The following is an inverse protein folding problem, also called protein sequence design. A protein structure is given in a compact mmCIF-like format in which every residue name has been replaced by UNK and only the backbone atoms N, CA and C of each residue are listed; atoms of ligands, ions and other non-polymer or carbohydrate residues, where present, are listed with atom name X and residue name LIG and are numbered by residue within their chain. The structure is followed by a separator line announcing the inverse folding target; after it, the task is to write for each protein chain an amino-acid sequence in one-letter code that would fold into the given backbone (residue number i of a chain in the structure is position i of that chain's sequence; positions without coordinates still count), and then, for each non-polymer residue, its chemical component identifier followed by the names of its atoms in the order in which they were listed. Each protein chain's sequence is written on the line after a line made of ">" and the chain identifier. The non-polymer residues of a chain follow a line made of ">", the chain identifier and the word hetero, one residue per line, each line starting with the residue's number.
data_IF_328545521864
#
_entry.id   IF_328545521864
#
_cell.length_a   1.000
_cell.length_b   1.000
_cell.length_c   1.000
_cell.angle_alpha   90.00
_cell.angle_beta   90.00
_cell.angle_gamma   90.00
#
_symmetry.space_group_name_H-M   'P 1'
#
loop_
_entity.id
_entity.type
_entity.pdbx_description
1 polymer ?
#
# COMPACT_ATOMS: atom_id res chain seq x y z
N UNK A 1 18.57 -3.80 3.44
CA UNK A 1 18.16 -2.35 3.92
C UNK A 1 16.46 -2.91 4.55
N UNK A 2 15.86 -2.50 5.14
CA UNK A 2 14.41 -2.43 5.75
C UNK A 2 13.78 -1.94 4.77
N UNK A 3 12.42 -2.47 4.52
CA UNK A 3 11.48 -1.54 3.78
C UNK A 3 10.57 -0.81 4.35
N UNK A 4 10.64 0.41 4.11
CA UNK A 4 9.77 1.71 4.86
C UNK A 4 7.95 1.12 4.39
N UNK A 5 6.97 0.51 5.70
CA UNK A 5 5.65 0.49 5.51
C UNK A 5 5.11 1.81 5.37
N UNK A 6 4.35 2.37 3.82
CA UNK A 6 3.34 3.87 4.30
C UNK A 6 1.80 3.25 4.77
N UNK A 7 1.39 2.29 4.61
CA UNK A 7 0.22 1.75 4.79
C UNK A 7 -0.16 0.55 4.68
N UNK A 8 -1.15 -0.29 5.01
CA UNK A 8 -1.77 -1.79 4.92
C UNK A 8 -3.27 -2.10 5.59
N UNK A 9 -3.70 -2.69 5.32
CA UNK A 9 -4.75 -3.24 5.74
C UNK A 9 -4.97 -5.16 5.86
N UNK A 10 -5.41 -5.15 6.76
CA UNK A 10 -5.43 -6.51 7.48
C UNK A 10 -6.77 -7.32 7.55
N UNK A 11 -7.23 -8.05 6.85
CA UNK A 11 -8.72 -8.82 6.69
C UNK A 11 -8.67 -9.67 8.08
N UNK A 12 -7.55 -10.02 8.24
CA UNK A 12 -7.68 -10.91 10.15
C UNK A 12 -7.74 -10.06 11.02
N UNK A 13 -7.17 -8.72 11.09
CA UNK A 13 -7.09 -8.10 12.33
C UNK A 13 -8.39 -7.01 12.10
N UNK A 14 -9.18 -7.01 10.65
CA UNK A 14 -10.15 -5.57 10.39
C UNK A 14 -9.40 -4.66 10.41
N UNK A 15 -7.92 -4.07 10.28
CA UNK A 15 -7.95 -2.79 10.96
C UNK A 15 -6.85 -2.29 9.64
N UNK A 16 -6.68 -0.82 9.58
CA UNK A 16 -6.11 -0.01 8.52
C UNK A 16 -5.07 0.39 9.53
N UNK A 17 -3.50 0.10 8.77
CA UNK A 17 -2.28 0.92 9.33
C UNK A 17 -2.05 2.01 8.62
N UNK A 18 -1.52 3.54 9.18
CA UNK A 18 -1.23 4.23 8.23
C UNK A 18 0.23 4.59 8.92
N UNK A 19 1.16 5.27 7.89
CA UNK A 19 2.60 5.04 8.80
C UNK A 19 2.45 6.97 9.16
N UNK A 20 2.82 7.27 10.80
CA UNK A 20 2.85 8.67 10.82
C UNK A 20 3.72 9.58 10.23
N UNK A 21 5.12 9.07 9.57
CA UNK A 21 5.89 9.54 8.94
C UNK A 21 5.06 10.53 8.00
N UNK A 22 4.16 9.61 7.65
CA UNK A 22 3.47 10.20 5.98
C UNK A 22 2.59 11.51 6.52
N UNK A 23 2.48 11.98 7.51
CA UNK A 23 1.40 12.24 8.59
C UNK A 23 0.66 13.77 7.46
N UNK A 24 2.41 14.26 6.91
CA UNK A 24 2.01 15.73 6.13
C UNK A 24 1.15 15.41 4.56
N UNK A 25 0.93 14.85 4.17
CA UNK A 25 0.33 13.87 3.14
C UNK A 25 -1.31 14.12 3.12
N UNK A 26 -1.54 14.91 2.09
CA UNK A 26 -2.91 15.71 1.83
C UNK A 26 -4.08 14.51 2.26
N UNK A 27 -4.98 15.30 2.80
CA UNK A 27 -6.18 14.45 3.41
C UNK A 27 -6.76 13.30 2.25
N UNK A 28 -6.97 14.17 1.01
CA UNK A 28 -7.32 13.46 -0.06
C UNK A 28 -6.78 12.02 -0.65
N UNK A 29 -5.04 12.39 -0.40
CA UNK A 29 -5.03 11.49 -0.62
C UNK A 29 -4.49 9.69 0.93
N UNK A 30 -4.18 10.32 1.49
CA UNK A 30 -4.73 9.45 2.68
C UNK A 30 -5.83 8.56 2.95
N UNK A 31 -7.10 9.64 2.25
CA UNK A 31 -8.19 8.86 2.32
C UNK A 31 -8.14 7.89 0.87
N UNK A 32 -7.68 7.81 0.33
CA UNK A 32 -7.62 7.50 -1.41
C UNK A 32 -6.71 5.91 -0.93
N UNK A 33 -5.93 6.25 -0.14
CA UNK A 33 -4.64 5.27 0.23
C UNK A 33 -5.63 4.17 0.96
N UNK A 34 -6.50 4.48 1.65
CA UNK A 34 -7.29 3.76 2.58
C UNK A 34 -8.19 2.78 2.50
N UNK A 35 -8.94 3.77 1.57
CA UNK A 35 -9.85 2.60 0.25
C UNK A 35 -9.32 2.15 -0.37
N UNK A 36 -8.55 2.15 -1.30
CA UNK A 36 -7.60 1.18 -1.93
C UNK A 36 -7.84 0.41 -0.84
N UNK A 37 -6.31 0.08 0.26
CA UNK A 37 -6.12 -1.00 0.87
C UNK A 37 -7.34 -1.82 1.74
N UNK A 38 -7.86 -1.07 1.40
CA UNK A 38 -9.52 -1.74 2.76
C UNK A 38 -9.84 -2.36 1.81
N UNK A 39 -10.85 -1.94 0.76
CA UNK A 39 -11.26 -2.24 -0.33
C UNK A 39 -10.80 -3.69 -0.77
N UNK A 40 -9.12 -3.89 -1.08
CA UNK A 40 -8.67 -4.95 -1.76
C UNK A 40 -8.37 -5.87 -0.80
N UNK A 41 -8.47 -6.36 0.45
CA UNK A 41 -8.46 -7.03 1.65
C UNK A 41 -10.21 -6.93 1.87
N UNK A 42 -11.13 -6.58 1.44
CA UNK A 42 -12.12 -7.11 1.85
C UNK A 42 -13.23 -7.57 0.65
N UNK A 43 -12.43 -7.47 -0.56
CA UNK A 43 -12.34 -8.39 -2.06
C UNK A 43 -11.49 -9.85 -1.87
N UNK A 44 -10.75 -9.53 -1.29
CA UNK A 44 -9.32 -11.26 -1.50
C UNK A 44 -9.08 -11.32 -0.51
N UNK A 45 -9.33 -10.58 0.72
CA UNK A 45 -8.57 -11.27 2.07
C UNK A 45 -7.86 -11.19 2.44
N UNK A 46 -6.39 -11.45 3.05
CA UNK A 46 -5.50 -11.87 3.26
C UNK A 46 -4.97 -9.96 3.86
N UNK A 47 -3.34 -9.84 3.70
CA UNK A 47 -2.97 -8.43 3.81
C UNK A 47 -2.29 -7.87 2.96
N UNK A 48 -2.59 -6.58 2.74
CA UNK A 48 -1.83 -5.47 1.60
C UNK A 48 -1.37 -4.29 2.68
N UNK A 49 0.14 -4.63 2.04
CA UNK A 49 0.81 -3.15 2.13
C UNK A 49 1.31 -2.39 1.28
N UNK A 50 1.25 -1.35 1.07
CA UNK A 50 2.25 -0.31 0.34
C UNK A 50 3.55 -0.25 0.89
N UNK A 51 4.72 -0.91 0.37
CA UNK A 51 6.01 -0.35 1.08
C UNK A 51 7.24 0.39 0.18
N UNK A 52 7.97 1.19 0.72
CA UNK A 52 8.73 1.69 -0.07
C UNK A 52 10.37 1.06 -0.49
N UNK A 53 10.61 0.18 -1.23
CA UNK A 53 11.89 -0.38 -1.21
C UNK A 53 12.89 0.56 -1.51
N UNK A 54 14.97 -0.61 -1.40
CA UNK A 54 15.70 0.61 -2.02
C UNK A 54 15.59 1.53 -3.27
N UNK A 55 14.86 0.75 -3.86
CA UNK A 55 14.45 1.69 -5.52
C UNK A 55 13.74 3.01 -4.79
N UNK A 56 13.46 3.32 -3.58
CA UNK A 56 12.39 4.36 -3.26
C UNK A 56 11.01 4.43 -3.99
N UNK A 57 10.58 3.44 -4.44
CA UNK A 57 8.96 3.40 -5.19
C UNK A 57 8.96 2.46 -4.48
N UNK A 58 6.95 3.08 -4.29
CA UNK A 58 6.20 2.04 -3.42
C UNK A 58 5.69 0.97 -4.20
N UNK A 59 6.08 -0.27 -3.42
CA UNK A 59 5.22 -1.56 -4.21
C UNK A 59 4.37 -2.35 -3.28
N UNK A 60 3.42 -2.96 -3.64
CA UNK A 60 2.56 -3.64 -2.86
C UNK A 60 2.76 -5.09 -2.65
N UNK A 61 2.42 -5.28 -1.44
CA UNK A 61 2.90 -6.54 -1.04
C UNK A 61 1.81 -7.18 -0.52
N UNK A 62 1.22 -8.71 -0.72
CA UNK A 62 0.37 -9.05 -0.48
C UNK A 62 0.51 -10.65 0.16
N UNK A 63 -0.06 -10.33 1.76
CA UNK A 63 0.31 -11.80 2.16
C UNK A 63 -1.16 -12.92 2.82
N UNK A 64 -1.20 -13.81 3.31
CA UNK A 64 -2.06 -14.68 3.59
C UNK A 64 -1.65 -15.75 4.71
N UNK A 65 -2.19 -16.32 5.63
CA UNK A 65 -2.15 -17.62 5.82
C UNK A 65 -2.33 -18.46 5.02
N UNK A 66 -1.64 -19.50 5.01
CA UNK A 66 -1.36 -20.64 4.39
C UNK A 66 -2.46 -21.79 4.63
N UNK A 67 -3.42 -21.50 5.51
CA UNK A 67 -4.38 -22.42 5.60
C UNK A 67 -6.03 -20.99 5.14
N UNK A 68 -5.73 -20.32 4.50
CA UNK A 68 -7.20 -19.61 4.20
C UNK A 68 -7.83 -19.91 3.51
N UNK A 69 -9.05 -20.66 3.40
CA UNK A 69 -9.87 -20.72 2.32
C UNK A 69 -10.07 -19.18 1.79
N UNK A 70 -10.55 -18.48 2.16
CA UNK A 70 -11.22 -17.19 1.93
C UNK A 70 -10.88 -16.34 1.13
N UNK A 71 -8.98 -16.44 0.93
CA UNK A 71 -8.00 -16.01 0.07
C UNK A 71 -8.15 -16.00 -0.88
N UNK A 72 -8.44 -14.83 -2.11
CA UNK A 72 -8.33 -15.58 -3.30
C UNK A 72 -7.33 -15.07 -4.00
N UNK A 73 -6.28 -15.98 -4.24
CA UNK A 73 -5.29 -15.51 -4.98
C UNK A 73 -5.29 -15.40 -6.11
N UNK A 74 -6.16 -15.97 -7.31
CA UNK A 74 -5.93 -14.98 -9.01
C UNK A 74 -6.91 -13.64 -8.58
N UNK A 75 -7.59 -13.48 -7.55
CA UNK A 75 -8.39 -12.28 -7.74
C UNK A 75 -7.00 -11.68 -7.36
N UNK A 76 -6.64 -11.73 -6.10
CA UNK A 76 -5.15 -10.71 -5.56
C UNK A 76 -4.32 -10.29 -6.52
N UNK A 77 -4.01 -11.08 -7.54
CA UNK A 77 -3.13 -10.92 -8.83
C UNK A 77 -3.53 -10.33 -9.24
N UNK A 78 -5.03 -10.60 -10.13
CA UNK A 78 -5.48 -9.13 -10.97
C UNK A 78 -5.81 -7.82 -10.18
N UNK A 79 -6.24 -8.19 -9.01
CA UNK A 79 -6.38 -6.61 -8.38
C UNK A 79 -4.98 -5.74 -8.41
N UNK A 80 -4.29 -6.11 -8.19
CA UNK A 80 -2.48 -5.57 -8.28
C UNK A 80 -2.57 -4.62 -9.35
N UNK A 81 -2.79 -6.17 -10.38
CA UNK A 81 -2.13 -5.50 -11.81
C UNK A 81 -3.45 -3.94 -12.00
N UNK A 82 -4.55 -4.16 -11.59
CA UNK A 82 -5.35 -3.01 -11.34
C UNK A 82 -4.98 -1.96 -11.18
N UNK A 83 -4.38 -2.04 -9.87
CA UNK A 83 -3.87 -0.80 -9.36
C UNK A 83 -2.66 -0.37 -10.02
N UNK A 84 -1.68 -1.11 -9.85
CA UNK A 84 -0.42 -0.84 -10.85
C UNK A 84 -0.47 0.14 -11.98
N UNK A 85 -1.68 -0.38 -12.72
CA UNK A 85 -2.51 0.55 -13.90
C UNK A 85 -2.67 1.56 -13.86
N UNK A 86 -3.99 1.43 -12.81
CA UNK A 86 -5.05 2.82 -12.42
C UNK A 86 -4.31 3.65 -11.72
N UNK A 87 -3.43 3.46 -9.98
CA UNK A 87 -2.71 4.33 -9.86
C UNK A 87 -1.02 4.58 -10.05
N UNK A 88 -0.65 4.34 -10.97
CA UNK A 88 0.59 4.97 -11.17
C UNK A 88 0.91 6.41 -11.16
N UNK A 89 0.22 7.24 -11.45
CA UNK A 89 -0.09 8.95 -11.08
C UNK A 89 0.49 8.88 -9.62
N UNK A 90 -0.96 8.10 -8.55
CA UNK A 90 -0.47 8.06 -7.38
C UNK A 90 1.01 7.45 -6.86
N UNK A 91 1.53 6.58 -7.64
CA UNK A 91 2.84 5.74 -7.16
C UNK A 91 3.43 6.58 -7.35
N UNK A 92 3.96 7.43 -8.45
CA UNK A 92 4.90 8.57 -8.94
C UNK A 92 4.96 10.17 -7.90
N UNK A 93 3.47 10.33 -7.35
CA UNK A 93 3.33 11.45 -6.38
C UNK A 93 3.77 11.14 -4.76
N UNK A 94 3.64 9.96 -4.85
CA UNK A 94 4.24 8.86 -3.35
C UNK A 94 5.85 8.86 -3.44
N UNK A 95 6.55 8.63 -4.22
CA UNK A 95 7.58 8.77 -4.72
C UNK A 95 8.49 9.63 -4.28
N UNK A 96 7.82 10.86 -4.67
CA UNK A 96 8.34 12.12 -4.61
C UNK A 96 8.09 12.43 -3.02
N UNK A 97 7.15 12.33 -2.41
CA UNK A 97 6.95 12.92 -1.13
C UNK A 97 8.19 12.10 -0.67
N UNK A 98 7.92 10.75 -0.72
CA UNK A 98 8.84 9.87 0.51
C UNK A 98 10.29 10.46 0.15
N UNK A 99 10.71 10.79 -0.52
CA UNK A 99 12.30 11.69 -1.30
C UNK A 99 12.51 12.57 -0.76
N UNK A 100 11.60 13.88 -1.53
CA UNK A 100 11.83 14.77 -0.40
C UNK A 100 11.17 15.46 0.92
N UNK A 101 10.28 14.88 1.16
CA UNK A 101 10.24 15.22 2.65
C UNK A 101 10.32 14.08 3.57
N UNK A 102 10.16 12.58 3.50
CA UNK A 102 10.44 11.90 4.59
C UNK A 102 12.39 11.59 4.41
N UNK A 103 12.90 11.30 3.43
CA UNK A 103 14.16 11.24 3.61
C UNK A 103 15.15 12.70 2.92
N UNK A 104 14.47 13.68 2.74
CA UNK A 104 14.63 15.26 3.45
C UNK A 104 16.04 15.10 1.72
N UNK A 105 15.38 14.25 0.56
CA UNK A 105 16.84 14.37 -0.47
C UNK A 105 16.40 16.29 -0.88
N UNK A 106 17.62 16.84 -1.64
CA UNK A 106 17.42 18.11 -2.15
C UNK A 106 16.76 17.35 -3.67
N UNK A 107 15.86 18.38 -4.26
CA UNK A 107 15.91 18.51 -5.68
C UNK A 107 17.02 19.04 -6.74
#
# INVERSE_FOLDING_TARGET
>A
MENITLCGASWYEQKYYFNPAFDKLPKSVKDELQIMCVEFTEDVGGVLTLEFEEDKLPHFTVRHMETDPHFDEIGAELKIKELQRDKGELMEQLSLFYRLIVLGEKP
#
